data_IF_490411568003
#
_entry.id   IF_490411568003
#
_cell.length_a   1.000
_cell.length_b   1.000
_cell.length_c   1.000
_cell.angle_alpha   90.00
_cell.angle_beta   90.00
_cell.angle_gamma   90.00
#
_symmetry.space_group_name_H-M   'P 1'
#
loop_
_entity.id
_entity.type
_entity.pdbx_description
1 polymer ?
#
# COMPACT_ATOMS: atom_id res chain seq x y z
N UNK A 1 -22.16 -20.84 1.33
CA UNK A 1 -21.73 -19.14 1.35
C UNK A 1 -20.53 -18.57 0.69
N UNK A 2 -20.37 -18.18 0.09
CA UNK A 2 -19.39 -16.73 -0.46
C UNK A 2 -18.86 -15.87 0.09
N UNK A 3 -18.08 -16.24 1.03
CA UNK A 3 -18.12 -14.76 2.27
C UNK A 3 -17.59 -13.49 1.41
N UNK A 4 -18.38 -12.61 1.30
CA UNK A 4 -17.81 -11.57 0.33
C UNK A 4 -17.44 -10.56 0.99
N UNK A 5 -16.06 -10.93 0.93
CA UNK A 5 -14.94 -10.04 1.74
C UNK A 5 -15.25 -8.81 1.59
N UNK A 6 -15.20 -7.76 2.23
CA UNK A 6 -15.18 -6.46 2.12
C UNK A 6 -14.08 -5.72 1.34
N UNK A 7 -14.12 -5.10 0.02
CA UNK A 7 -13.12 -4.19 -0.42
C UNK A 7 -13.92 -2.11 -0.91
N UNK A 8 -12.72 -1.78 -0.62
CA UNK A 8 -13.15 -0.37 -1.01
C UNK A 8 -12.43 -0.33 -2.33
N UNK A 9 -13.18 0.24 -3.44
CA UNK A 9 -12.44 0.75 -4.66
C UNK A 9 -12.12 1.81 -4.50
N UNK A 10 -10.00 1.79 -4.48
CA UNK A 10 -9.45 2.58 -4.81
C UNK A 10 -8.75 3.04 -6.04
N UNK A 11 -8.06 1.95 -6.62
CA UNK A 11 -7.62 2.14 -7.58
C UNK A 11 -8.39 1.46 -9.43
N UNK A 12 -8.24 2.49 -9.66
CA UNK A 12 -8.16 2.14 -11.70
C UNK A 12 -7.75 0.91 -12.03
N UNK A 13 -8.87 0.31 -12.35
CA UNK A 13 -8.62 -1.35 -12.62
C UNK A 13 -9.68 -1.69 -13.86
N UNK A 14 -8.96 -2.21 -14.46
CA UNK A 14 -7.87 -3.29 -14.36
C UNK A 14 -6.78 -2.12 -15.34
N UNK A 15 -5.83 -2.48 -14.72
CA UNK A 15 -4.38 -1.76 -15.13
C UNK A 15 -3.84 -2.60 -16.27
N UNK A 16 -3.27 -1.32 -17.18
CA UNK A 16 -3.19 -1.59 -18.43
C UNK A 16 -1.91 -2.92 -18.78
N UNK A 17 -2.50 -3.81 -19.64
CA UNK A 17 -1.03 -4.94 -19.89
C UNK A 17 -1.03 -4.98 -21.15
N UNK A 18 0.43 -5.06 -21.30
CA UNK A 18 0.82 -5.17 -22.75
C UNK A 18 1.92 -5.78 -22.65
N UNK A 19 2.77 -5.92 -24.13
CA UNK A 19 3.64 -6.37 -24.91
C UNK A 19 5.65 -5.15 -24.66
N UNK A 20 6.12 -5.67 -24.30
CA UNK A 20 7.56 -4.78 -24.35
C UNK A 20 8.01 -4.96 -25.39
N UNK A 21 7.94 -4.31 -26.75
CA UNK A 21 8.72 -4.45 -27.81
C UNK A 21 10.26 -5.04 -27.47
N UNK A 22 10.72 -3.78 -27.63
CA UNK A 22 11.57 -3.82 -27.14
C UNK A 22 12.84 -4.71 -27.24
N UNK A 23 12.48 -4.82 -25.36
CA UNK A 23 13.27 -5.86 -24.79
C UNK A 23 12.45 -7.50 -25.14
N UNK A 24 11.36 -7.44 -25.51
CA UNK A 24 10.90 -8.71 -26.34
C UNK A 24 11.74 -9.53 -26.99
N UNK A 25 12.39 -7.82 -28.44
CA UNK A 25 13.15 -8.33 -29.63
C UNK A 25 14.74 -8.42 -28.96
N UNK A 26 14.96 -7.73 -28.29
CA UNK A 26 16.48 -8.05 -27.80
C UNK A 26 16.57 -9.24 -26.88
N UNK A 27 15.45 -9.68 -26.23
CA UNK A 27 15.57 -11.23 -25.62
C UNK A 27 15.04 -12.69 -26.53
N UNK A 28 14.68 -12.22 -27.48
CA UNK A 28 13.93 -13.07 -28.28
C UNK A 28 12.98 -13.60 -27.82
N UNK A 29 12.03 -13.24 -26.66
CA UNK A 29 10.90 -13.77 -26.28
C UNK A 29 9.77 -12.65 -26.08
N UNK A 30 8.52 -13.25 -25.78
CA UNK A 30 7.71 -12.41 -25.31
C UNK A 30 7.40 -11.73 -23.80
N UNK A 31 7.87 -10.35 -23.44
CA UNK A 31 7.73 -10.22 -22.61
C UNK A 31 6.62 -9.33 -22.65
N UNK A 32 5.62 -9.15 -21.29
CA UNK A 32 4.40 -8.43 -20.93
C UNK A 32 4.90 -7.87 -19.79
N UNK A 33 3.90 -6.67 -19.67
CA UNK A 33 3.81 -5.97 -18.16
C UNK A 33 2.32 -5.53 -18.06
N UNK A 34 2.09 -5.98 -16.34
CA UNK A 34 0.57 -5.13 -15.97
C UNK A 34 1.40 -4.30 -15.33
N UNK A 35 0.83 -2.66 -15.46
CA UNK A 35 1.44 -1.44 -15.39
C UNK A 35 0.74 -1.15 -13.87
N UNK A 36 0.96 -1.36 -12.81
CA UNK A 36 0.61 -1.24 -11.60
C UNK A 36 0.80 -0.23 -10.93
N UNK A 37 1.74 0.69 -11.69
CA UNK A 37 2.44 1.68 -11.75
C UNK A 37 1.19 2.90 -11.89
N UNK A 38 0.02 2.32 -12.56
CA UNK A 38 -1.12 3.27 -12.81
C UNK A 38 -2.34 2.62 -12.12
N UNK A 39 -1.93 2.35 -10.83
CA UNK A 39 -3.35 2.52 -10.07
C UNK A 39 -4.56 3.37 -9.59
N UNK A 40 -3.31 4.93 -10.25
CA UNK A 40 -4.40 6.19 -10.07
C UNK A 40 -4.63 6.79 -8.84
N UNK A 41 -3.59 6.43 -7.37
CA UNK A 41 -3.46 7.00 -6.33
C UNK A 41 -2.27 7.68 -6.19
N UNK A 42 -2.27 9.04 -5.96
CA UNK A 42 -1.09 9.55 -5.82
C UNK A 42 -0.16 9.67 -6.95
N UNK A 43 0.99 8.86 -7.17
CA UNK A 43 2.04 8.62 -8.50
C UNK A 43 1.77 7.30 -8.79
N UNK A 44 0.74 6.36 -7.80
CA UNK A 44 0.37 5.10 -8.25
C UNK A 44 1.19 4.28 -8.00
N UNK A 45 0.73 2.75 -7.88
CA UNK A 45 1.61 1.71 -7.57
C UNK A 45 0.59 0.68 -7.16
N UNK A 46 1.67 -0.55 -6.92
CA UNK A 46 0.96 -2.14 -6.76
C UNK A 46 0.25 -2.10 -5.01
N UNK A 47 0.42 -1.64 -4.41
CA UNK A 47 0.31 -1.35 -2.75
C UNK A 47 -1.06 -1.12 -2.51
N UNK A 48 -1.91 -0.20 -3.56
CA UNK A 48 -3.05 0.23 -3.35
C UNK A 48 -4.01 -1.42 -3.85
N UNK A 49 -3.73 -2.25 -4.45
CA UNK A 49 -4.81 -3.60 -4.71
C UNK A 49 -4.66 -4.24 -3.10
N UNK A 50 -3.69 -4.17 -2.43
CA UNK A 50 -3.65 -4.36 -0.89
C UNK A 50 -4.49 -3.68 -0.11
N UNK A 51 -4.29 -2.03 -0.08
CA UNK A 51 -4.73 -1.21 0.54
C UNK A 51 -6.63 -1.20 0.57
N UNK A 52 -7.03 -1.85 -0.74
CA UNK A 52 -8.49 -2.35 -0.92
C UNK A 52 -9.09 -2.83 -0.01
N UNK A 53 -8.42 -3.72 0.20
CA UNK A 53 -9.03 -4.89 1.40
C UNK A 53 -8.81 -4.30 3.13
N UNK A 54 -7.34 -3.92 2.71
CA UNK A 54 -6.91 -3.56 4.55
C UNK A 54 -7.57 -2.66 5.04
N UNK A 55 -8.39 -1.02 4.28
CA UNK A 55 -8.44 -0.32 4.76
C UNK A 55 -10.14 -0.28 4.61
N UNK A 56 -10.96 -1.35 4.15
CA UNK A 56 -12.33 -1.70 4.08
C UNK A 56 -12.28 -1.97 5.59
N UNK A 57 -11.67 -3.17 6.14
CA UNK A 57 -11.48 -3.81 7.65
C UNK A 57 -11.43 -2.74 8.02
N UNK A 58 -10.22 -1.94 8.18
CA UNK A 58 -10.23 -0.78 9.28
C UNK A 58 -11.70 -0.29 9.34
N UNK A 59 -12.12 0.15 8.00
CA UNK A 59 -13.52 0.87 8.01
C UNK A 59 -14.65 -0.04 8.96
N UNK A 60 -14.71 -1.21 8.27
CA UNK A 60 -15.59 -1.99 9.25
C UNK A 60 -15.68 -2.11 10.87
N UNK A 61 -14.38 -2.03 10.95
CA UNK A 61 -14.10 -2.13 12.58
C UNK A 61 -14.09 -0.70 13.43
N UNK A 62 -14.77 0.47 12.37
CA UNK A 62 -14.62 1.71 12.90
C UNK A 62 -13.36 2.33 13.01
N UNK A 63 -12.22 1.85 13.19
CA UNK A 63 -10.56 2.58 12.70
C UNK A 63 -10.72 3.77 12.27
N UNK A 64 -10.13 5.12 12.87
CA UNK A 64 -9.71 6.19 12.48
C UNK A 64 -8.52 6.66 12.35
N UNK A 65 -7.78 5.81 12.60
CA UNK A 65 -6.33 5.59 12.63
C UNK A 65 -5.71 4.60 12.06
N UNK A 66 -4.66 4.88 10.85
CA UNK A 66 -4.06 3.89 10.18
C UNK A 66 -2.34 4.22 10.91
N UNK A 67 -1.84 3.10 11.83
CA UNK A 67 -0.48 2.68 11.76
C UNK A 67 0.17 2.30 10.74
N UNK A 68 1.38 2.53 9.75
CA UNK A 68 1.62 1.60 9.10
C UNK A 68 3.52 2.12 9.24
N UNK A 69 4.47 1.11 8.67
CA UNK A 69 5.88 1.17 8.34
C UNK A 69 6.67 0.89 7.13
N UNK A 70 7.65 1.45 7.13
CA UNK A 70 8.54 1.03 5.98
C UNK A 70 9.83 2.16 6.00
N UNK A 71 11.01 1.74 4.94
CA UNK A 71 12.09 2.34 4.80
C UNK A 71 11.39 3.92 4.34
N UNK A 72 12.33 5.12 4.72
CA UNK A 72 12.20 6.45 4.77
C UNK A 72 11.37 6.56 3.21
N UNK A 73 11.73 5.99 1.82
CA UNK A 73 11.13 6.04 1.01
C UNK A 73 10.09 5.00 0.60
N UNK A 74 9.69 4.60 1.33
CA UNK A 74 8.38 3.33 1.07
C UNK A 74 7.10 3.65 0.12
N UNK A 75 7.17 3.16 -1.14
CA UNK A 75 5.77 3.30 -1.55
C UNK A 75 4.36 2.67 -0.84
N UNK A 76 4.74 1.44 -0.37
CA UNK A 76 3.87 1.23 0.49
C UNK A 76 3.55 2.38 1.67
N UNK A 77 4.11 2.70 2.54
CA UNK A 77 3.60 3.77 3.51
C UNK A 77 2.82 4.76 2.62
N UNK A 78 3.66 6.00 1.92
CA UNK A 78 2.97 7.05 0.98
C UNK A 78 1.85 6.63 0.45
N UNK A 79 1.29 5.70 -0.05
CA UNK A 79 0.69 4.84 -0.89
C UNK A 79 -0.56 4.90 0.56
N UNK A 80 -0.43 3.85 1.52
CA UNK A 80 -1.27 4.55 3.01
C UNK A 80 -2.08 5.37 3.40
N UNK A 81 -0.64 6.29 3.09
CA UNK A 81 -1.37 7.92 3.69
C UNK A 81 -1.79 8.38 2.49
N UNK A 82 -1.92 8.17 1.36
CA UNK A 82 -2.66 8.82 0.50
C UNK A 82 -3.94 8.24 0.19
N UNK A 83 -4.11 6.86 0.42
CA UNK A 83 -5.48 5.85 0.65
C UNK A 83 -6.48 6.53 1.73
N UNK A 84 -5.40 6.50 3.18
CA UNK A 84 -6.16 6.70 4.31
C UNK A 84 -6.73 8.43 4.08
N UNK A 85 -5.57 9.57 3.64
CA UNK A 85 -6.59 10.51 3.44
C UNK A 85 -7.58 10.49 2.18
N UNK A 86 -7.62 9.69 1.25
CA UNK A 86 -8.74 9.84 0.37
C UNK A 86 -10.20 9.06 0.99
N UNK A 87 -10.06 8.54 2.21
CA UNK A 87 -11.22 8.32 3.20
C UNK A 87 -11.39 8.54 4.20
N UNK A 88 -10.44 9.95 4.73
CA UNK A 88 -10.99 10.39 5.94
C UNK A 88 -10.59 9.72 7.06
N UNK A 89 -9.33 8.62 6.72
CA UNK A 89 -8.80 8.09 7.85
C UNK A 89 -7.48 8.71 8.60
N UNK A 90 -6.66 9.04 9.94
CA UNK A 90 -6.19 9.36 9.77
C UNK A 90 -4.64 8.36 9.89
N UNK A 91 -3.48 9.16 8.51
CA UNK A 91 -2.40 8.42 8.61
C UNK A 91 -1.29 8.39 9.62
N UNK A 92 -0.84 7.90 10.39
CA UNK A 92 0.29 7.50 11.03
C UNK A 92 1.44 6.86 10.55
N UNK A 93 2.84 7.26 10.11
CA UNK A 93 3.71 6.50 9.49
C UNK A 93 5.06 6.34 10.37
N UNK A 94 5.35 5.60 11.05
CA UNK A 94 6.68 4.65 11.58
C UNK A 94 7.23 4.28 10.99
N UNK A 95 8.56 4.83 10.25
CA UNK A 95 9.50 5.04 9.05
C UNK A 95 10.83 4.42 10.12
N UNK A 96 11.57 3.53 9.48
CA UNK A 96 13.44 3.54 9.36
C UNK A 96 14.23 4.80 9.49
N UNK A 97 14.77 5.08 9.93
CA UNK A 97 15.55 6.77 10.19
C UNK A 97 16.13 6.27 8.85
N UNK A 98 16.79 5.10 8.26
CA UNK A 98 17.87 4.75 7.90
C UNK A 98 18.15 5.11 6.13
N UNK A 99 18.50 6.02 6.09
CA UNK A 99 18.75 7.03 4.49
C UNK A 99 18.02 8.15 4.47
N UNK A 100 17.42 8.93 5.74
CA UNK A 100 16.88 10.17 5.54
C UNK A 100 17.83 11.23 5.12
N UNK A 101 16.89 11.71 4.00
CA UNK A 101 18.14 12.91 3.40
C UNK A 101 16.85 14.05 3.04
N UNK A 102 16.46 14.63 3.93
CA UNK A 102 15.82 15.85 3.77
C UNK A 102 14.35 15.53 3.33
N UNK A 103 13.55 16.37 2.97
CA UNK A 103 12.08 16.32 2.05
C UNK A 103 12.51 16.02 0.97
N UNK A 104 12.79 14.73 0.40
CA UNK A 104 12.72 14.52 -1.12
C UNK A 104 11.59 13.26 -1.57
N UNK A 105 11.60 13.13 -2.47
CA UNK A 105 10.32 11.62 -2.86
C UNK A 105 9.26 11.40 -2.37
N UNK A 106 9.24 10.07 -2.07
CA UNK A 106 8.08 10.28 -0.85
C UNK A 106 7.80 10.74 0.33
N UNK A 107 8.92 11.21 0.79
CA UNK A 107 9.15 12.48 2.30
C UNK A 107 8.57 13.65 2.07
N UNK A 108 8.93 13.86 0.56
CA UNK A 108 8.08 15.47 0.04
C UNK A 108 6.50 15.25 -0.22
N UNK A 109 5.88 13.79 -0.59
CA UNK A 109 4.64 13.72 -1.11
C UNK A 109 4.20 13.60 0.76
N UNK A 110 4.53 13.07 1.14
CA UNK A 110 3.84 12.54 2.63
C UNK A 110 4.03 13.71 3.37
N UNK A 111 4.61 14.98 3.42
CA UNK A 111 4.46 16.12 4.11
C UNK A 111 3.73 17.33 2.95
N UNK A 112 3.43 16.83 1.81
CA UNK A 112 2.49 17.71 1.10
C UNK A 112 0.91 17.70 1.66
N UNK A 113 0.61 15.98 1.95
CA UNK A 113 -0.39 15.46 2.56
C UNK A 113 -0.64 15.37 3.94
N UNK A 114 0.11 16.32 4.68
CA UNK A 114 0.26 16.42 6.24
C UNK A 114 0.42 15.55 6.71
N UNK A 115 0.70 14.34 6.57
CA UNK A 115 1.19 13.06 7.22
C UNK A 115 1.56 13.33 8.60
N UNK A 116 1.75 12.27 9.52
CA UNK A 116 2.42 12.41 10.68
C UNK A 116 3.37 11.26 10.46
N UNK A 117 4.54 11.77 10.10
CA UNK A 117 5.63 10.86 10.03
C UNK A 117 7.06 10.41 11.10
N UNK A 118 7.10 9.53 11.62
CA UNK A 118 7.82 9.30 12.95
C UNK A 118 8.84 8.54 12.58
N UNK A 119 9.90 8.87 12.84
CA UNK A 119 11.49 8.47 12.66
C UNK A 119 11.31 6.79 14.02
N UNK A 120 12.04 6.22 13.41
CA UNK A 120 12.72 4.78 14.60
C UNK A 120 14.20 4.36 13.85
N UNK A 121 14.87 5.10 14.76
CA UNK A 121 16.38 4.48 14.64
C UNK A 121 16.61 3.35 15.13
N UNK A 122 16.34 2.39 14.14
CA UNK A 122 16.81 1.25 13.82
C UNK A 122 16.90 0.36 12.72
N UNK A 123 17.47 -0.89 12.40
CA UNK A 123 17.66 -1.11 11.55
C UNK A 123 16.68 -2.91 11.51
N UNK A 124 16.11 -2.93 12.53
CA UNK A 124 14.66 -3.87 12.72
C UNK A 124 12.98 -3.61 12.47
N UNK A 125 13.09 -4.43 11.63
CA UNK A 125 11.35 -4.23 11.84
C UNK A 125 10.31 -4.41 13.32
N UNK A 126 11.07 -5.58 13.69
CA UNK A 126 10.88 -6.27 15.00
C UNK A 126 10.72 -4.64 16.21
N UNK A 127 11.67 -4.03 16.03
CA UNK A 127 11.83 -2.81 17.14
C UNK A 127 10.89 -1.91 16.19
N UNK A 128 10.47 -1.84 15.50
CA UNK A 128 9.73 -0.83 14.54
C UNK A 128 7.87 -1.25 15.01
N UNK A 129 7.69 -2.52 15.08
CA UNK A 129 6.89 -2.96 15.31
C UNK A 129 6.29 -2.88 17.38
N UNK A 130 7.43 -3.16 17.89
CA UNK A 130 7.37 -2.76 18.87
C UNK A 130 6.90 -1.03 19.62
N UNK A 131 7.11 -0.46 18.89
CA UNK A 131 7.10 1.24 18.94
C UNK A 131 5.55 1.39 18.30
N UNK A 132 5.06 0.26 17.13
CA UNK A 132 3.66 0.68 16.43
C UNK A 132 2.99 0.39 17.63
N UNK A 133 3.25 -0.65 18.18
CA UNK A 133 2.25 -1.17 19.55
C UNK A 133 1.90 -0.16 20.69
N UNK A 134 3.64 0.45 21.03
CA UNK A 134 3.15 1.42 21.90
C UNK A 134 2.20 2.41 21.70
N UNK A 135 2.17 3.29 20.77
CA UNK A 135 1.86 4.16 20.22
C UNK A 135 0.09 3.27 19.85
N UNK A 136 0.05 2.33 19.24
CA UNK A 136 -1.24 1.69 19.05
C UNK A 136 -2.36 1.96 20.22
N UNK A 137 -1.93 1.68 21.50
CA UNK A 137 -2.04 1.63 22.94
C UNK A 137 -2.47 2.83 23.65
N UNK A 138 -1.77 3.96 23.66
CA UNK A 138 -1.84 5.54 23.55
C UNK A 138 -2.80 6.11 23.20
N UNK A 139 -3.05 5.42 21.86
CA UNK A 139 -4.04 5.79 20.95
C UNK A 139 -5.29 5.27 21.71
N UNK A 140 -5.40 4.01 21.77
CA UNK A 140 -6.78 3.67 22.36
C UNK A 140 -6.33 4.22 23.83
N UNK A 141 -5.85 4.48 24.73
CA UNK A 141 -5.79 5.11 25.64
C UNK A 141 -6.52 6.98 25.66
N UNK A 142 -6.61 7.45 24.65
CA UNK A 142 -7.09 8.64 24.39
C UNK A 142 -8.62 7.75 23.68
N UNK A 143 -8.77 7.07 23.77
CA UNK A 143 -10.32 6.79 22.63
C UNK A 143 -10.20 6.08 21.71
N UNK A 144 -9.15 6.66 21.03
CA UNK A 144 -9.05 6.59 19.19
C UNK A 144 -9.04 4.92 19.30
N UNK A 145 -9.34 4.55 17.71
CA UNK A 145 -9.43 3.05 17.31
C UNK A 145 -8.02 3.25 15.98
N UNK A 146 -7.16 2.87 16.64
CA UNK A 146 -6.02 2.63 15.82
C UNK A 146 -5.86 1.24 15.07
N UNK A 147 -5.70 0.89 13.64
CA UNK A 147 -5.48 -0.27 12.52
C UNK A 147 -4.09 -0.15 12.19
N UNK A 148 -3.64 -1.30 12.49
CA UNK A 148 -1.96 -1.62 12.19
C UNK A 148 -1.96 -2.68 11.18
N UNK A 149 -1.50 -1.80 10.06
CA UNK A 149 -0.96 -2.31 8.85
C UNK A 149 0.63 -2.88 8.25
N UNK A 150 0.84 -4.13 8.47
CA UNK A 150 2.82 -4.31 8.81
C UNK A 150 3.10 -3.96 7.35
N UNK A 151 4.82 -3.53 7.50
CA UNK A 151 5.48 -3.27 5.87
C UNK A 151 5.17 -3.82 5.23
N UNK A 152 4.60 -3.23 3.92
CA UNK A 152 4.03 -3.99 2.81
C UNK A 152 3.33 -4.35 2.77
N UNK A 153 2.09 -4.74 3.93
CA UNK A 153 0.63 -4.34 3.73
C UNK A 153 0.65 -6.08 3.68
N UNK A 154 1.41 -7.18 3.88
CA UNK A 154 2.23 -8.45 3.07
C UNK A 154 1.36 -9.50 4.54
N UNK A 155 -0.23 -9.16 4.34
CA UNK A 155 -0.93 -10.25 5.32
C UNK A 155 -1.72 -10.94 5.00
N UNK A 156 -2.58 -11.98 4.44
CA UNK A 156 -3.50 -12.67 3.98
C UNK A 156 -4.95 -11.99 3.38
N UNK A 157 -5.15 -10.85 4.33
CA UNK A 157 -6.25 -10.34 3.85
C UNK A 157 -6.06 -9.51 2.37
N UNK A 158 -4.23 -8.80 2.50
CA UNK A 158 -4.24 -7.57 1.66
C UNK A 158 -3.25 -8.47 0.38
N UNK A 159 -3.04 -9.83 0.85
CA UNK A 159 -2.80 -10.67 -0.62
C UNK A 159 -3.89 -11.27 -1.25
N UNK A 160 -5.40 -10.52 -1.30
CA UNK A 160 -6.45 -10.90 -1.88
C UNK A 160 -6.20 -10.27 -2.85
N UNK A 161 -6.01 -8.92 -2.70
CA UNK A 161 -5.70 -7.60 -4.09
C UNK A 161 -4.83 -8.16 -5.03
N UNK A 162 -4.14 -9.36 -4.93
CA UNK A 162 -3.01 -9.72 -5.75
C UNK A 162 -3.75 -10.85 -6.73
N UNK A 163 -4.50 -11.69 -5.33
CA UNK A 163 -5.60 -13.09 -6.26
C UNK A 163 -6.18 -12.12 -7.55
N UNK A 164 -6.66 -10.98 -7.17
CA UNK A 164 -7.49 -9.97 -8.32
C UNK A 164 -6.74 -9.42 -9.35
N UNK A 165 -5.17 -9.02 -8.92
CA UNK A 165 -4.55 -8.68 -9.87
C UNK A 165 -4.14 -10.10 -10.92
N UNK A 166 -4.39 -11.80 -10.49
CA UNK A 166 -3.72 -12.59 -11.05
C UNK A 166 -5.23 -12.60 -12.61
N UNK A 167 -6.37 -12.82 -11.58
CA UNK A 167 -7.74 -12.89 -12.49
C UNK A 167 -7.75 -11.66 -14.11
N UNK A 168 -6.96 -10.53 -13.39
CA UNK A 168 -6.95 -9.34 -14.40
C UNK A 168 -6.06 -9.93 -15.51
N UNK A 169 -4.50 -10.63 -15.11
CA UNK A 169 -3.55 -10.81 -16.44
C UNK A 169 -4.06 -11.80 -16.97
N UNK A 170 -4.81 -13.08 -16.27
CA UNK A 170 -5.40 -14.34 -17.00
C UNK A 170 -5.97 -13.88 -17.89
N UNK A 171 -7.48 -12.86 -17.51
CA UNK A 171 -8.50 -12.32 -18.80
C UNK A 171 -7.68 -11.52 -19.59
N UNK A 172 -6.95 -10.54 -19.38
CA UNK A 172 -6.19 -9.62 -20.44
C UNK A 172 -5.51 -10.46 -21.32
N UNK A 173 -4.39 -11.61 -20.79
CA UNK A 173 -3.31 -12.52 -21.14
C UNK A 173 -4.80 -13.56 -22.35
N UNK A 174 -5.66 -13.78 -22.30
CA UNK A 174 -6.79 -14.34 -23.30
C UNK A 174 -6.81 -13.55 -23.97
N UNK A 175 -7.14 -12.46 -23.68
CA UNK A 175 -7.92 -11.45 -24.43
C UNK A 175 -7.07 -11.43 -25.71
N UNK A 176 -5.27 -11.08 -25.31
CA UNK A 176 -4.28 -10.78 -26.42
C UNK A 176 -4.02 -11.90 -26.96
N UNK A 177 -4.53 -12.84 -26.56
CA UNK A 177 -3.92 -14.39 -27.50
C UNK A 177 -2.37 -14.67 -27.20
N UNK A 178 -2.06 -14.60 -25.58
CA UNK A 178 -1.03 -14.78 -25.25
C UNK A 178 -1.48 -15.68 -23.58
#
# INVERSE_FOLDING_TARGET
>A
MKNNIPRIPLAQLPTPFYKLENISAELGRSIYIKRDDMTGVSLGGNKVRKLEYLLADAKEKGCDVVITTGGAQSNHAMLTAACCRKLGIEPILMLKKRGVMGRKGNLLLEALMDVDVRFVDTDSYDDVYVEMDKLADELRAAGRKPYLVPVGGSVPLGTLGYVKCAEEVFAQAKAADV
#
